data_IF_704663119416
#
_entry.id   IF_704663119416
#
_cell.length_a   1.000
_cell.length_b   1.000
_cell.length_c   1.000
_cell.angle_alpha   90.00
_cell.angle_beta   90.00
_cell.angle_gamma   90.00
#
_symmetry.space_group_name_H-M   'P 1'
#
loop_
_entity.id
_entity.type
_entity.pdbx_description
1 polymer ?
#
# COMPACT_ATOMS: atom_id res chain seq x y z
N UNK A 1 41.55 48.24 68.15
CA UNK A 1 40.38 47.36 68.35
C UNK A 1 39.25 47.25 67.01
N UNK A 2 38.98 46.32 66.72
CA UNK A 2 38.22 46.19 65.12
C UNK A 2 39.54 45.96 63.99
N UNK A 3 39.75 45.14 63.79
CA UNK A 3 40.19 44.43 62.24
C UNK A 3 39.69 43.03 61.79
N UNK A 4 38.75 42.70 61.03
CA UNK A 4 38.59 41.24 60.84
C UNK A 4 39.24 40.69 59.99
N UNK A 5 39.78 39.75 60.16
CA UNK A 5 40.74 38.78 59.49
C UNK A 5 39.73 38.15 58.49
N UNK A 6 39.64 38.30 57.62
CA UNK A 6 39.48 37.07 56.58
C UNK A 6 40.45 35.96 55.78
N UNK A 7 39.82 34.44 56.39
CA UNK A 7 40.44 33.41 56.38
C UNK A 7 40.22 32.79 54.80
N UNK A 8 41.20 33.04 53.98
CA UNK A 8 40.56 32.20 52.70
C UNK A 8 40.85 30.76 52.85
N UNK A 9 39.64 30.05 52.55
CA UNK A 9 39.61 28.59 52.67
C UNK A 9 39.55 28.17 51.47
N UNK A 10 39.89 27.53 50.47
CA UNK A 10 39.72 26.66 48.86
C UNK A 10 39.45 25.75 49.20
N UNK A 11 38.06 25.31 48.96
CA UNK A 11 37.30 24.58 48.18
C UNK A 11 36.94 24.15 47.24
N UNK A 12 37.68 23.00 47.19
CA UNK A 12 37.92 22.44 45.46
C UNK A 12 37.16 21.56 45.55
N UNK A 13 36.10 22.15 44.28
CA UNK A 13 35.02 21.77 43.02
C UNK A 13 35.43 20.09 42.41
N UNK A 14 35.15 19.24 42.71
CA UNK A 14 35.46 18.23 42.27
C UNK A 14 34.46 18.03 41.10
N UNK A 15 35.18 18.13 39.63
CA UNK A 15 34.43 18.33 38.47
C UNK A 15 33.99 16.65 38.44
N UNK A 16 32.88 15.98 38.40
CA UNK A 16 32.59 14.69 38.29
C UNK A 16 32.74 15.17 36.58
N UNK A 17 33.34 13.87 36.42
CA UNK A 17 32.90 13.78 34.69
C UNK A 17 32.42 12.51 34.38
N UNK A 18 31.57 13.59 33.90
CA UNK A 18 30.01 12.70 33.01
C UNK A 18 31.21 11.77 31.89
N UNK A 19 31.16 10.09 32.45
CA UNK A 19 31.43 9.36 31.83
C UNK A 19 30.43 9.77 30.18
N UNK A 20 30.71 9.60 29.02
CA UNK A 20 30.36 9.55 28.32
C UNK A 20 29.73 7.85 27.55
N UNK A 21 28.88 7.81 28.46
CA UNK A 21 27.91 6.58 27.61
C UNK A 21 27.67 6.42 25.58
N UNK A 22 28.92 5.75 24.89
CA UNK A 22 28.99 5.88 23.98
C UNK A 22 27.58 5.71 23.30
N UNK A 23 27.24 5.94 22.09
CA UNK A 23 25.88 5.72 21.53
C UNK A 23 26.05 4.47 21.16
N UNK A 24 24.79 3.93 21.18
CA UNK A 24 24.45 2.48 21.47
C UNK A 24 24.52 1.81 20.09
N UNK A 25 25.66 1.11 19.77
CA UNK A 25 26.60 1.03 18.68
C UNK A 25 25.62 -0.09 17.36
N UNK A 26 25.30 1.10 16.82
CA UNK A 26 24.35 1.06 15.46
C UNK A 26 25.37 -0.35 14.68
N UNK A 27 24.32 -1.43 14.84
CA UNK A 27 24.52 -2.99 14.13
C UNK A 27 24.49 -2.27 12.43
N UNK A 28 25.50 -2.05 12.19
CA UNK A 28 25.39 -1.38 10.86
C UNK A 28 25.26 -2.82 10.08
N UNK A 29 23.95 -3.28 9.29
CA UNK A 29 23.71 -4.04 8.29
C UNK A 29 24.18 -3.52 7.05
N UNK A 30 25.54 -3.60 6.96
CA UNK A 30 25.96 -3.35 5.57
C UNK A 30 25.30 -3.88 4.63
N UNK A 31 24.09 -3.67 4.21
CA UNK A 31 23.44 -3.54 2.97
C UNK A 31 23.49 -2.36 2.38
N UNK A 32 22.91 -2.31 0.95
CA UNK A 32 22.69 -0.79 0.31
C UNK A 32 21.81 -0.61 1.11
N UNK A 33 21.34 0.90 1.28
CA UNK A 33 20.44 1.83 1.45
C UNK A 33 19.44 1.73 0.04
N UNK A 34 18.20 2.17 0.15
CA UNK A 34 17.36 2.08 -0.96
C UNK A 34 17.48 3.29 -1.60
N UNK A 35 17.43 3.85 -2.61
CA UNK A 35 17.98 5.14 -3.68
C UNK A 35 17.14 5.40 -4.39
N UNK A 36 16.78 6.77 -4.46
CA UNK A 36 15.22 7.56 -5.15
C UNK A 36 16.14 7.49 -6.84
N UNK A 37 15.48 6.91 -7.60
CA UNK A 37 16.54 6.46 -8.96
C UNK A 37 15.64 7.37 -9.88
N UNK A 38 14.48 8.07 -9.56
CA UNK A 38 13.66 9.54 -10.51
C UNK A 38 12.40 9.35 -9.98
N UNK A 39 11.86 10.61 -10.67
CA UNK A 39 10.17 11.06 -10.22
C UNK A 39 9.96 11.29 -11.92
N UNK A 40 8.45 11.07 -12.10
CA UNK A 40 7.64 11.20 -12.78
C UNK A 40 6.40 11.65 -12.35
N UNK A 41 6.18 13.16 -13.22
CA UNK A 41 4.83 13.66 -12.94
C UNK A 41 4.12 13.01 -13.67
N UNK A 42 2.27 12.87 -13.35
CA UNK A 42 1.52 12.07 -13.35
C UNK A 42 0.15 13.63 -13.41
N UNK A 43 -1.13 13.03 -13.88
CA UNK A 43 -2.02 13.47 -13.90
C UNK A 43 -2.85 13.66 -12.38
N UNK A 44 -3.43 15.19 -12.01
CA UNK A 44 -3.61 15.27 -10.47
C UNK A 44 -4.30 14.31 -10.20
N UNK A 45 -5.01 13.90 -8.99
CA UNK A 45 -5.39 12.69 -7.94
C UNK A 45 -5.12 11.39 -8.67
N UNK A 46 -3.65 11.19 -8.87
CA UNK A 46 -3.39 10.25 -8.97
C UNK A 46 -3.48 8.63 -7.69
N UNK A 47 -4.54 7.47 -8.54
CA UNK A 47 -5.05 6.95 -7.41
C UNK A 47 -4.46 5.40 -7.32
N UNK A 48 -3.62 5.08 -8.67
CA UNK A 48 -3.35 3.67 -8.22
C UNK A 48 -1.67 3.82 -9.34
N UNK A 49 -1.03 2.56 -9.12
CA UNK A 49 -0.12 1.88 -9.84
C UNK A 49 -0.12 0.89 -10.16
N UNK A 50 0.25 0.47 -11.47
CA UNK A 50 0.69 -0.97 -11.63
C UNK A 50 1.95 -1.58 -12.53
N UNK A 51 2.47 -2.36 -12.53
CA UNK A 51 3.36 -2.62 -13.11
C UNK A 51 2.85 -3.63 -13.98
N UNK A 52 3.33 -3.93 -14.95
CA UNK A 52 3.18 -5.15 -16.24
C UNK A 52 4.04 -5.78 -15.69
N UNK A 53 3.75 -7.55 -16.16
CA UNK A 53 4.32 -8.62 -15.78
C UNK A 53 5.75 -8.80 -16.17
N UNK A 54 6.49 -8.06 -17.10
CA UNK A 54 7.61 -8.53 -17.26
C UNK A 54 8.50 -7.09 -17.15
N UNK A 55 7.77 -6.37 -15.86
CA UNK A 55 8.73 -5.00 -15.16
C UNK A 55 9.02 -4.10 -16.59
N UNK A 56 8.01 -3.95 -17.60
CA UNK A 56 8.41 -3.32 -18.66
C UNK A 56 8.07 -1.80 -18.45
N UNK A 57 6.35 -1.86 -18.07
CA UNK A 57 5.73 -0.84 -18.08
C UNK A 57 4.89 -0.42 -16.99
N UNK A 58 5.30 0.46 -16.42
CA UNK A 58 4.25 1.25 -15.41
C UNK A 58 2.85 2.17 -15.93
N UNK A 59 1.71 1.23 -15.55
CA UNK A 59 -0.15 1.79 -15.56
C UNK A 59 -0.11 2.73 -14.63
N UNK A 60 -0.33 3.96 -14.33
CA UNK A 60 -0.92 4.84 -13.32
C UNK A 60 -2.45 5.47 -13.68
N UNK A 61 -3.25 5.06 -13.70
CA UNK A 61 -4.65 6.03 -12.98
C UNK A 61 -4.91 7.36 -12.54
N UNK A 62 -5.28 8.12 -13.34
CA UNK A 62 -5.35 9.38 -12.33
C UNK A 62 -7.13 9.84 -12.46
N UNK A 63 -7.52 10.04 -11.33
CA UNK A 63 -9.24 10.68 -11.13
C UNK A 63 -9.33 11.92 -11.91
N UNK A 64 -8.12 12.92 -12.03
CA UNK A 64 -8.22 14.12 -12.17
C UNK A 64 -9.03 14.75 -11.14
N UNK A 65 -8.92 16.28 -10.79
CA UNK A 65 -9.01 16.97 -10.10
C UNK A 65 -10.32 18.25 -10.58
N UNK A 66 -11.46 19.46 -10.23
CA UNK A 66 -11.48 20.15 -10.77
C UNK A 66 -10.35 21.41 -10.63
N UNK A 67 -10.06 22.12 -11.51
CA UNK A 67 -10.59 22.03 -13.27
C UNK A 67 -9.94 21.12 -13.85
N UNK A 68 -8.68 20.16 -13.73
CA UNK A 68 -8.36 19.27 -14.49
C UNK A 68 -8.77 18.32 -14.51
N UNK A 69 -10.01 17.87 -14.84
CA UNK A 69 -10.80 16.47 -14.65
C UNK A 69 -10.29 15.16 -15.83
N UNK A 70 -9.43 15.22 -16.02
CA UNK A 70 -8.26 14.39 -16.78
C UNK A 70 -8.34 12.59 -16.23
N UNK A 71 -9.79 11.82 -16.12
CA UNK A 71 -9.40 10.64 -16.08
C UNK A 71 -8.86 10.02 -17.29
N UNK A 72 -7.48 9.27 -16.64
CA UNK A 72 -6.77 8.81 -17.33
C UNK A 72 -5.61 7.76 -16.71
N UNK A 73 -5.17 6.71 -17.96
CA UNK A 73 -4.05 5.78 -17.88
C UNK A 73 -3.12 6.45 -18.30
N UNK A 74 -1.91 6.61 -17.24
CA UNK A 74 -0.44 7.37 -17.96
C UNK A 74 0.22 5.86 -18.04
N UNK A 75 0.91 5.92 -19.29
CA UNK A 75 1.99 4.40 -19.59
C UNK A 75 3.23 5.07 -19.68
N UNK A 76 4.20 4.42 -18.59
CA UNK A 76 5.67 5.06 -18.49
C UNK A 76 6.41 3.99 -18.75
N UNK A 77 7.77 3.41 -19.18
CA UNK A 77 8.56 3.29 -18.95
C UNK A 77 9.41 2.92 -18.24
N UNK A 78 9.33 1.60 -17.96
CA UNK A 78 9.79 0.99 -16.03
C UNK A 78 11.29 1.44 -15.74
N UNK A 79 11.76 1.11 -17.17
CA UNK A 79 13.23 1.80 -17.27
C UNK A 79 13.73 3.00 -17.39
N UNK A 80 13.29 3.63 -18.11
CA UNK A 80 13.66 5.18 -18.41
C UNK A 80 13.13 6.61 -17.99
N UNK A 81 11.64 6.03 -17.36
CA UNK A 81 10.63 6.82 -16.57
C UNK A 81 10.24 7.41 -17.15
N UNK A 82 10.14 7.47 -18.97
CA UNK A 82 9.27 8.37 -19.37
C UNK A 82 8.07 8.06 -20.14
N UNK A 83 7.43 9.01 -20.27
CA UNK A 83 5.73 9.24 -20.17
C UNK A 83 5.68 8.65 -21.52
N UNK A 84 5.40 7.53 -22.08
CA UNK A 84 5.05 7.06 -23.22
C UNK A 84 3.81 7.45 -23.75
N UNK A 85 2.75 7.49 -23.19
CA UNK A 85 1.65 7.70 -23.68
C UNK A 85 0.91 8.47 -22.77
N UNK A 86 -0.07 8.84 -22.62
CA UNK A 86 -1.53 9.44 -21.98
C UNK A 86 -2.83 9.24 -22.36
N UNK A 87 -3.44 8.54 -21.83
CA UNK A 87 -4.79 7.93 -22.61
C UNK A 87 -5.87 8.49 -21.81
N UNK A 88 -7.01 8.64 -21.99
CA UNK A 88 -8.66 8.81 -21.19
C UNK A 88 -9.00 7.66 -21.12
N UNK A 89 -9.43 7.54 -19.55
CA UNK A 89 -10.62 6.05 -19.50
C UNK A 89 -11.43 6.56 -18.63
N UNK A 90 -12.47 5.32 -18.10
CA UNK A 90 -13.67 5.65 -17.69
C UNK A 90 -13.36 6.52 -16.65
N UNK A 91 -14.50 7.11 -16.44
CA UNK A 91 -14.64 7.97 -15.13
C UNK A 91 -14.42 7.67 -13.96
N UNK A 92 -14.05 8.66 -12.99
CA UNK A 92 -13.40 7.98 -11.52
C UNK A 92 -12.68 6.75 -11.21
N UNK A 93 -11.54 6.53 -12.13
CA UNK A 93 -11.03 5.34 -12.15
C UNK A 93 -10.00 5.23 -11.01
N UNK A 94 -9.86 4.01 -9.99
CA UNK A 94 -9.92 3.69 -8.32
C UNK A 94 -8.84 3.00 -8.51
N UNK A 95 -8.40 2.26 -9.22
CA UNK A 95 -7.53 0.99 -9.27
C UNK A 95 -7.24 0.37 -10.50
N UNK A 96 -6.10 0.12 -10.91
CA UNK A 96 -5.28 -0.73 -11.97
C UNK A 96 -4.57 -1.89 -11.81
N UNK A 97 -4.92 -3.03 -12.63
CA UNK A 97 -4.28 -4.09 -12.22
C UNK A 97 -3.65 -4.45 -13.85
N UNK A 98 -2.31 -4.82 -14.10
CA UNK A 98 -1.74 -5.78 -15.48
C UNK A 98 -1.58 -6.86 -15.01
N UNK A 99 -2.51 -8.01 -16.31
CA UNK A 99 -2.90 -9.77 -15.90
C UNK A 99 -2.19 -9.77 -17.00
N UNK A 100 -1.21 -10.28 -17.49
CA UNK A 100 -0.77 -10.72 -18.79
C UNK A 100 -0.45 -9.60 -19.99
N UNK A 101 -1.13 -9.91 -21.17
CA UNK A 101 -1.37 -9.05 -21.86
C UNK A 101 -2.32 -8.16 -21.50
N UNK A 102 -3.53 -8.33 -20.51
CA UNK A 102 -4.76 -7.80 -20.37
C UNK A 102 -4.46 -6.13 -19.11
N UNK A 103 -4.96 -5.40 -19.01
CA UNK A 103 -5.35 -4.07 -18.18
C UNK A 103 -6.34 -4.55 -17.48
N UNK A 104 -6.72 -3.99 -16.38
CA UNK A 104 -8.11 -4.04 -15.99
C UNK A 104 -8.21 -2.70 -15.01
N UNK A 105 -9.20 -1.77 -15.25
CA UNK A 105 -9.26 -0.52 -14.71
C UNK A 105 -10.71 -0.98 -13.59
N UNK A 106 -10.69 -0.13 -12.71
CA UNK A 106 -12.08 0.16 -11.70
C UNK A 106 -12.66 1.07 -11.93
N UNK A 107 -13.74 1.45 -12.26
CA UNK A 107 -14.59 2.87 -12.34
C UNK A 107 -15.26 3.18 -11.57
N UNK A 108 -15.38 4.04 -10.67
CA UNK A 108 -16.51 4.39 -9.91
C UNK A 108 -17.50 4.89 -10.67
N UNK A 109 -17.30 5.97 -11.42
CA UNK A 109 -18.74 6.55 -12.20
C UNK A 109 -19.22 6.27 -13.22
N UNK A 110 -18.54 5.16 -13.74
CA UNK A 110 -19.46 3.87 -14.34
C UNK A 110 -19.56 2.57 -13.62
N UNK A 111 -19.51 2.53 -12.64
CA UNK A 111 -19.64 1.12 -11.80
C UNK A 111 -19.38 0.02 -12.36
N UNK A 112 -18.23 -0.23 -13.02
CA UNK A 112 -17.65 -0.92 -14.05
C UNK A 112 -16.26 -1.27 -13.84
N UNK A 113 -15.65 -2.35 -14.23
CA UNK A 113 -14.59 -3.20 -14.59
C UNK A 113 -14.48 -3.19 -16.18
N UNK A 114 -13.60 -1.66 -16.85
CA UNK A 114 -12.78 -1.94 -17.84
C UNK A 114 -11.40 -3.65 -18.16
N UNK A 115 -11.84 -4.19 -19.47
CA UNK A 115 -11.08 -5.07 -19.57
C UNK A 115 -10.46 -4.93 -20.81
N UNK A 116 -8.81 -4.37 -21.02
CA UNK A 116 -8.36 -3.49 -22.12
C UNK A 116 -6.98 -4.17 -22.51
N UNK A 117 -6.50 -4.34 -23.23
CA UNK A 117 -5.49 -4.66 -24.05
C UNK A 117 -4.50 -3.35 -23.37
N UNK A 118 -2.90 -4.20 -23.11
CA UNK A 118 -2.29 -3.22 -22.59
C UNK A 118 -0.97 -2.97 -24.07
N UNK A 119 -1.14 -3.62 -24.68
CA UNK A 119 -0.55 -3.27 -25.69
C UNK A 119 -0.85 -2.32 -26.42
N UNK A 120 -2.15 -1.87 -26.69
CA UNK A 120 -2.55 -1.05 -27.68
C UNK A 120 -3.78 0.46 -26.73
N UNK A 121 -4.02 -0.25 -25.39
CA UNK A 121 -4.34 0.88 -24.73
C UNK A 121 -6.19 0.66 -24.88
N UNK A 122 -6.70 -0.82 -26.06
CA UNK A 122 -7.88 -0.55 -26.43
C UNK A 122 -8.81 -1.51 -25.52
N UNK A 123 -10.33 -0.50 -25.08
CA UNK A 123 -10.72 -1.25 -23.93
C UNK A 123 -11.58 -2.57 -25.07
N UNK A 124 -11.48 -3.53 -24.39
CA UNK A 124 -11.76 -4.97 -25.39
C UNK A 124 -13.40 -5.50 -24.43
N UNK A 125 -13.14 -4.68 -23.13
CA UNK A 125 -14.96 -4.97 -22.84
C UNK A 125 -15.13 -4.09 -21.27
N UNK A 126 -16.22 -3.67 -21.34
CA UNK A 126 -16.58 -3.37 -20.08
C UNK A 126 -17.49 -3.75 -19.38
N UNK A 127 -17.39 -4.18 -17.85
CA UNK A 127 -18.05 -5.78 -17.06
C UNK A 127 -18.94 -4.62 -15.86
N UNK A 128 -20.37 -4.09 -16.08
CA UNK A 128 -21.19 -3.68 -15.02
C UNK A 128 -21.01 -4.44 -13.72
N UNK A 129 -20.85 -3.73 -12.59
CA UNK A 129 -20.38 -4.39 -11.54
C UNK A 129 -21.70 -3.87 -10.47
N UNK A 130 -22.66 -2.79 -10.48
CA UNK A 130 -23.85 -2.66 -10.15
C UNK A 130 -23.29 -2.47 -9.01
N UNK A 131 -22.08 -1.43 -8.24
CA UNK A 131 -21.90 -1.25 -7.20
C UNK A 131 -20.01 -0.41 -7.43
N UNK A 132 -19.95 0.76 -6.44
CA UNK A 132 -18.92 1.19 -6.99
C UNK A 132 -17.91 0.80 -6.10
N UNK A 133 -16.63 0.41 -7.47
CA UNK A 133 -15.73 -0.21 -6.94
C UNK A 133 -14.62 0.32 -6.29
N UNK A 134 -13.58 -0.17 -5.61
CA UNK A 134 -12.55 -0.34 -4.40
C UNK A 134 -11.26 -0.74 -4.95
N UNK A 135 -11.32 -1.75 -5.21
CA UNK A 135 -10.41 -2.68 -5.50
C UNK A 135 -10.29 -4.36 -6.41
N UNK A 136 -9.36 -4.26 -7.00
CA UNK A 136 -9.31 -5.59 -8.10
C UNK A 136 -8.24 -6.41 -8.02
N UNK A 137 -8.06 -7.85 -7.38
CA UNK A 137 -7.27 -8.25 -7.21
C UNK A 137 -7.31 -9.23 -8.33
N UNK A 138 -6.35 -9.81 -8.89
CA UNK A 138 -6.30 -11.06 -10.04
C UNK A 138 -5.80 -12.52 -9.40
N UNK A 139 -6.66 -13.48 -9.33
CA UNK A 139 -6.09 -15.28 -9.70
C UNK A 139 -4.89 -15.18 -10.24
N UNK A 140 -4.02 -15.99 -9.74
CA UNK A 140 -2.45 -16.30 -10.20
C UNK A 140 -2.71 -16.65 -11.07
N UNK A 141 -3.79 -17.58 -11.83
CA UNK A 141 -4.35 -18.04 -13.47
C UNK A 141 -4.48 -16.71 -13.95
N UNK A 142 -4.60 -15.78 -13.44
CA UNK A 142 -5.07 -14.64 -14.97
C UNK A 142 -6.43 -14.84 -15.40
N UNK A 143 -7.38 -15.71 -14.53
CA UNK A 143 -8.69 -15.99 -15.41
C UNK A 143 -10.01 -15.41 -14.70
N UNK A 144 -9.52 -15.05 -13.34
CA UNK A 144 -11.12 -14.29 -12.28
C UNK A 144 -10.15 -12.78 -11.45
N UNK A 145 -10.56 -11.94 -11.89
CA UNK A 145 -10.90 -10.90 -10.86
C UNK A 145 -11.56 -10.91 -9.51
N UNK A 146 -11.51 -10.65 -8.45
CA UNK A 146 -12.00 -10.33 -7.38
C UNK A 146 -11.89 -8.54 -7.32
N UNK A 147 -13.51 -8.07 -7.51
CA UNK A 147 -13.62 -6.74 -7.70
C UNK A 147 -13.81 -6.06 -5.67
N UNK A 148 -13.16 -6.22 -5.00
CA UNK A 148 -14.01 -5.45 -3.74
C UNK A 148 -14.81 -3.96 -4.17
N UNK A 149 -16.19 -4.40 -3.79
CA UNK A 149 -17.30 -2.91 -4.16
C UNK A 149 -17.44 -2.17 -2.80
N UNK A 150 -17.68 -1.35 -2.09
CA UNK A 150 -18.65 -0.70 -1.43
C UNK A 150 -19.68 -0.42 -2.20
N UNK A 151 -20.38 -0.65 -0.72
CA UNK A 151 -22.39 -0.32 -1.41
C UNK A 151 -22.05 0.98 -2.10
N UNK A 152 -23.17 0.66 -3.17
CA UNK A 152 -23.13 2.22 -4.03
C UNK A 152 -23.88 3.49 -3.36
N UNK A 153 -23.98 4.37 -3.64
CA UNK A 153 -24.75 5.64 -3.06
C UNK A 153 -25.61 5.45 -2.96
N UNK A 154 -26.41 4.41 -3.72
CA UNK A 154 -28.03 3.78 -2.82
C UNK A 154 -27.72 2.79 -1.84
N UNK A 155 -28.32 3.11 -0.22
CA UNK A 155 -28.15 2.00 0.45
C UNK A 155 -29.38 0.75 0.30
N UNK A 156 -29.36 0.39 -0.81
CA UNK A 156 -29.98 -1.07 -1.13
C UNK A 156 -28.87 -2.18 -1.35
N UNK A 157 -27.42 -1.88 -1.61
CA UNK A 157 -26.42 -2.12 -2.24
C UNK A 157 -25.55 -2.19 -1.21
N UNK A 158 -25.45 -3.66 -1.00
CA UNK A 158 -24.31 -3.83 0.29
C UNK A 158 -22.57 -4.31 0.06
N UNK A 159 -21.47 -3.99 0.68
CA UNK A 159 -20.40 -4.29 0.55
C UNK A 159 -20.34 -6.20 0.08
N UNK A 160 -19.69 -6.39 -1.01
CA UNK A 160 -19.09 -7.28 -1.85
C UNK A 160 -17.89 -7.45 -2.13
N UNK A 161 -17.36 -8.78 -2.38
CA UNK A 161 -16.19 -8.99 -3.32
C UNK A 161 -16.65 -10.07 -4.00
N UNK A 162 -17.20 -9.20 -5.38
CA UNK A 162 -17.51 -9.55 -6.98
C UNK A 162 -16.68 -10.16 -7.60
N UNK A 163 -16.96 -11.29 -8.11
CA UNK A 163 -15.91 -12.25 -8.92
C UNK A 163 -16.19 -12.35 -10.66
N UNK A 164 -15.39 -11.31 -11.19
CA UNK A 164 -15.22 -11.74 -12.49
C UNK A 164 -14.86 -12.73 -13.03
N UNK A 165 -15.41 -13.32 -14.08
CA UNK A 165 -14.61 -13.79 -15.49
C UNK A 165 -14.24 -13.15 -16.78
N UNK A 166 -13.17 -12.96 -16.50
CA UNK A 166 -12.25 -12.13 -17.25
C UNK A 166 -12.61 -12.24 -18.91
N UNK A 167 -12.08 -13.70 -18.78
CA UNK A 167 -12.22 -14.04 -20.23
C UNK A 167 -13.67 -14.23 -20.83
N UNK A 168 -14.36 -14.52 -20.13
CA UNK A 168 -16.25 -14.35 -20.50
C UNK A 168 -16.63 -12.73 -20.20
N UNK A 169 -15.71 -11.68 -19.52
CA UNK A 169 -16.44 -10.26 -19.18
C UNK A 169 -17.53 -10.27 -18.60
N UNK A 170 -17.86 -10.76 -17.51
CA UNK A 170 -19.11 -11.06 -16.56
C UNK A 170 -18.91 -11.66 -14.98
N UNK A 171 -19.31 -11.12 -14.40
CA UNK A 171 -19.64 -11.11 -13.02
C UNK A 171 -20.42 -12.17 -13.29
N UNK A 172 -19.99 -13.43 -12.08
CA UNK A 172 -19.90 -14.81 -12.03
C UNK A 172 -20.26 -15.30 -10.28
N UNK A 173 -19.96 -14.13 -9.37
CA UNK A 173 -20.85 -14.52 -7.89
C UNK A 173 -20.00 -13.31 -7.22
N UNK A 174 -21.16 -13.21 -6.33
CA UNK A 174 -21.17 -11.55 -5.40
C UNK A 174 -21.07 -12.02 -3.74
N UNK A 175 -19.92 -11.99 -3.14
CA UNK A 175 -19.67 -12.76 -1.61
C UNK A 175 -20.00 -11.75 -0.79
N UNK A 176 -20.69 -11.49 -0.11
CA UNK A 176 -20.68 -10.46 1.21
C UNK A 176 -19.74 -10.03 1.74
N UNK A 177 -19.27 -9.03 2.62
CA UNK A 177 -18.24 -8.62 3.01
C UNK A 177 -18.82 -7.88 4.39
N UNK A 178 -18.05 -7.30 5.56
CA UNK A 178 -18.46 -6.59 6.59
C UNK A 178 -18.59 -5.34 5.93
N UNK A 179 -19.34 -4.08 6.79
CA UNK A 179 -19.38 -2.63 6.72
C UNK A 179 -18.05 -2.34 6.69
N UNK A 180 -18.50 -1.11 5.63
CA UNK A 180 -17.01 0.10 5.60
C UNK A 180 -15.65 -0.82 5.10
N UNK A 181 -15.79 -1.78 3.86
CA UNK A 181 -14.95 -2.47 3.40
C UNK A 181 -13.59 -1.42 3.13
N UNK A 182 -12.39 -1.76 3.41
CA UNK A 182 -11.43 -1.10 2.99
C UNK A 182 -10.29 -1.67 1.77
N UNK A 183 -9.86 -3.01 1.95
CA UNK A 183 -8.86 -3.46 1.34
C UNK A 183 -9.20 -4.95 0.67
N UNK A 184 -9.00 -5.26 0.02
CA UNK A 184 -8.93 -7.28 -0.46
C UNK A 184 -7.53 -7.56 -1.06
N UNK A 185 -6.92 -8.92 -0.53
CA UNK A 185 -5.91 -9.28 -0.86
C UNK A 185 -5.77 -10.98 -0.95
N UNK A 186 -5.32 -11.42 -1.60
CA UNK A 186 -5.13 -12.69 -1.92
C UNK A 186 -3.53 -13.91 -1.42
N UNK A 187 -4.11 -14.83 -0.49
CA UNK A 187 -3.43 -16.03 -0.72
C UNK A 187 -2.06 -16.02 -2.22
N UNK A 188 -1.06 -16.20 -2.05
CA UNK A 188 -0.18 -16.89 -3.27
C UNK A 188 -0.96 -17.59 -3.80
N UNK A 189 -1.37 -18.62 -3.46
CA UNK A 189 -2.42 -19.62 -3.91
C UNK A 189 -3.15 -19.58 -4.77
N UNK A 190 -4.20 -18.10 -4.48
CA UNK A 190 -5.36 -17.59 -5.28
C UNK A 190 -6.71 -18.33 -4.31
N UNK A 191 -6.55 -19.66 -3.25
CA UNK A 191 -7.21 -20.49 -2.48
C UNK A 191 -8.17 -19.44 -1.44
N UNK A 192 -8.14 -18.48 -0.97
CA UNK A 192 -8.41 -17.67 -0.50
C UNK A 192 -8.09 -16.08 -0.56
N UNK A 193 -9.66 -15.48 -0.17
CA UNK A 193 -9.09 -13.84 -0.24
C UNK A 193 -9.80 -13.57 0.93
N UNK A 194 -9.06 -12.20 1.64
CA UNK A 194 -8.77 -11.52 2.82
C UNK A 194 -9.63 -10.17 2.67
N UNK A 195 -10.57 -9.67 2.96
CA UNK A 195 -11.35 -8.30 2.91
C UNK A 195 -10.70 -7.86 4.04
N UNK A 196 -10.62 -6.48 4.31
CA UNK A 196 -10.68 -5.81 5.72
C UNK A 196 -11.72 -4.88 6.01
N UNK A 197 -12.90 -5.23 7.06
CA UNK A 197 -13.67 -4.17 7.20
C UNK A 197 -13.90 -3.13 8.21
N UNK A 198 -13.75 -2.27 7.79
CA UNK A 198 -12.98 -0.88 8.94
C UNK A 198 -14.13 -0.79 9.92
N UNK A 199 -15.14 -0.63 9.55
CA UNK A 199 -16.30 -0.12 10.17
C UNK A 199 -17.80 -1.50 10.71
N UNK A 200 -16.69 -3.08 10.89
CA UNK A 200 -17.09 -3.70 11.11
C UNK A 200 -15.76 -4.71 12.53
N UNK A 201 -14.58 -3.65 12.51
CA UNK A 201 -13.41 -4.03 13.06
C UNK A 201 -12.61 -5.40 13.18
N UNK A 202 -13.29 -6.14 11.60
CA UNK A 202 -13.03 -7.38 11.32
C UNK A 202 -12.40 -8.05 9.99
N UNK A 203 -11.33 -9.22 9.32
CA UNK A 203 -11.34 -9.55 8.61
C UNK A 203 -12.06 -10.18 7.72
N UNK A 204 -12.59 -10.45 6.95
CA UNK A 204 -13.57 -11.30 5.89
C UNK A 204 -13.11 -12.41 5.57
N UNK A 205 -12.88 -13.71 5.41
CA UNK A 205 -11.92 -14.88 4.85
C UNK A 205 -12.70 -15.53 3.72
N UNK A 206 -12.75 -15.35 2.43
CA UNK A 206 -13.40 -15.92 1.30
C UNK A 206 -12.21 -17.31 1.00
N UNK A 207 -13.35 -18.14 0.70
CA UNK A 207 -12.88 -19.38 -0.22
C UNK A 207 -12.73 -18.99 -1.11
N UNK A 208 -12.41 -18.87 -2.15
CA UNK A 208 -12.35 -18.42 -3.21
C UNK A 208 -13.02 -19.28 -4.96
N UNK A 209 -12.35 -20.51 -4.59
CA UNK A 209 -13.21 -21.58 -5.40
C UNK A 209 -14.62 -21.95 -4.82
N UNK A 210 -14.87 -21.82 -3.76
CA UNK A 210 -16.38 -21.90 -3.21
C UNK A 210 -17.46 -20.78 -3.18
N UNK A 211 -16.31 -19.59 -3.23
CA UNK A 211 -17.16 -18.19 -3.53
C UNK A 211 -18.00 -17.98 -2.20
N UNK A 212 -17.19 -18.70 -0.96
CA UNK A 212 -18.27 -18.35 0.14
C UNK A 212 -17.38 -17.76 0.92
N UNK A 213 -17.56 -16.78 2.25
CA UNK A 213 -17.12 -16.69 3.69
C UNK A 213 -16.80 -18.11 4.32
N UNK A 214 -15.59 -18.31 4.23
CA UNK A 214 -15.31 -18.86 5.37
C UNK A 214 -14.71 -18.82 6.71
N UNK A 215 -14.34 -17.66 7.11
CA UNK A 215 -14.73 -17.40 8.05
C UNK A 215 -14.58 -15.95 8.20
N UNK A 216 -14.99 -15.38 9.50
CA UNK A 216 -14.62 -13.65 9.99
C UNK A 216 -13.87 -13.74 11.03
N UNK A 217 -12.61 -12.73 10.87
CA UNK A 217 -11.74 -13.01 12.25
C UNK A 217 -12.28 -10.98 12.81
N UNK A 218 -12.74 -11.43 13.96
CA UNK A 218 -12.65 -10.19 15.04
C UNK A 218 -11.73 -9.33 15.19
N UNK A 219 -11.11 -8.54 15.54
CA UNK A 219 -10.28 -7.69 16.04
C UNK A 219 -10.48 -6.68 17.13
N UNK A 220 -12.06 -6.94 17.58
CA UNK A 220 -12.55 -6.13 18.91
C UNK A 220 -12.61 -4.48 17.93
N UNK A 221 -11.84 -3.24 18.53
CA UNK A 221 -12.08 -2.21 18.53
C UNK A 221 -10.87 -1.77 17.69
N UNK A 222 -9.86 -2.45 16.85
CA UNK A 222 -9.36 -2.29 15.60
C UNK A 222 -9.78 -1.48 14.42
N UNK A 223 -9.70 -0.86 13.75
CA UNK A 223 -10.15 -0.43 12.16
C UNK A 223 -9.00 -1.08 11.32
N UNK A 224 -9.40 -2.08 10.69
CA UNK A 224 -8.50 -2.77 9.61
C UNK A 224 -8.50 -1.78 8.13
N UNK A 225 -7.19 -1.35 7.90
CA UNK A 225 -7.23 -0.74 6.85
C UNK A 225 -6.65 -1.82 5.79
N UNK A 226 -5.42 -1.63 5.26
CA UNK A 226 -5.13 -2.74 4.04
C UNK A 226 -4.73 -4.06 4.86
N UNK A 227 -4.60 -4.83 3.87
CA UNK A 227 -4.27 -6.19 4.04
C UNK A 227 -2.81 -6.35 3.33
N UNK A 228 -1.78 -7.34 4.11
CA UNK A 228 -0.75 -8.16 3.10
C UNK A 228 -0.86 -9.43 3.30
N UNK A 229 -0.86 -10.45 1.90
CA UNK A 229 -0.48 -11.52 2.37
C UNK A 229 0.96 -12.09 2.43
N UNK A 230 1.87 -12.65 3.25
CA UNK A 230 3.40 -12.96 3.44
C UNK A 230 3.29 -13.92 2.53
N UNK A 231 4.38 -14.78 1.30
CA UNK A 231 4.15 -15.90 -0.14
C UNK A 231 4.11 -17.02 0.55
N UNK A 232 4.79 -17.24 1.92
CA UNK A 232 4.27 -18.70 1.83
C UNK A 232 2.42 -19.07 2.49
N UNK A 233 1.62 -18.11 2.37
CA UNK A 233 0.49 -17.69 2.65
C UNK A 233 0.47 -18.14 4.06
N UNK A 234 0.87 -18.15 5.26
CA UNK A 234 1.32 -18.22 7.08
C UNK A 234 0.80 -17.04 7.57
N UNK A 235 0.67 -16.09 6.77
CA UNK A 235 0.87 -14.58 7.60
C UNK A 235 -0.03 -13.40 7.05
N UNK A 236 -0.88 -13.26 7.46
CA UNK A 236 -1.60 -11.56 7.38
C UNK A 236 -1.19 -10.66 7.51
N UNK A 237 -0.61 -9.43 7.17
CA UNK A 237 -0.57 -8.67 8.00
C UNK A 237 -1.47 -7.84 8.06
N UNK A 238 -1.97 -7.05 9.00
CA UNK A 238 -3.28 -5.80 8.95
C UNK A 238 -2.85 -4.25 9.25
N UNK A 239 -2.59 -3.31 8.85
CA UNK A 239 -2.73 -2.00 9.22
C UNK A 239 -4.07 -1.29 9.81
N UNK A 240 -3.78 -0.88 11.26
CA UNK A 240 -4.48 -0.49 11.78
C UNK A 240 -4.58 1.19 12.04
N UNK A 241 -6.11 1.85 11.38
CA UNK A 241 -5.87 2.65 11.07
C UNK A 241 -5.97 3.67 12.46
N UNK A 242 -6.64 3.15 13.55
CA UNK A 242 -7.22 3.96 14.82
C UNK A 242 -5.77 3.66 15.74
N UNK A 243 -4.46 3.39 15.28
CA UNK A 243 -3.55 3.03 15.72
C UNK A 243 -2.88 4.35 16.50
N UNK A 244 -3.37 4.65 17.80
CA UNK A 244 -2.75 5.83 18.66
C UNK A 244 -1.35 5.53 19.26
N UNK A 245 0.05 6.44 19.20
CA UNK A 245 1.27 6.13 19.33
C UNK A 245 1.09 4.84 20.10
N UNK A 246 0.76 4.70 21.40
CA UNK A 246 0.60 3.71 22.33
C UNK A 246 0.55 2.40 21.80
N UNK A 247 -0.02 1.78 20.76
CA UNK A 247 -0.74 0.60 19.72
C UNK A 247 0.21 0.33 19.13
N UNK A 248 0.12 -1.31 18.39
CA UNK A 248 0.87 -1.35 17.50
C UNK A 248 0.54 -1.17 15.82
N UNK A 249 0.75 -0.63 15.07
CA UNK A 249 0.34 -0.48 13.79
C UNK A 249 0.21 -1.05 12.68
N UNK A 250 0.73 -2.14 12.68
CA UNK A 250 0.67 -3.34 12.22
C UNK A 250 0.71 -4.51 13.04
N UNK A 251 -0.61 -5.16 12.66
CA UNK A 251 -0.86 -6.25 13.27
C UNK A 251 -0.20 -7.71 12.14
N UNK A 252 0.26 -8.91 12.95
CA UNK A 252 0.44 -9.95 12.46
C UNK A 252 -0.65 -10.85 12.59
N UNK A 253 -1.12 -11.71 11.96
CA UNK A 253 -2.59 -12.55 11.92
C UNK A 253 -1.86 -14.26 11.52
N UNK A 254 -2.01 -14.83 12.04
CA UNK A 254 -1.92 -16.38 11.48
C UNK A 254 -2.61 -16.69 10.77
N UNK A 255 -2.65 -16.99 9.28
CA UNK A 255 -4.02 -17.27 8.13
C UNK A 255 -4.40 -18.71 8.42
N UNK A 256 -3.97 -19.43 9.46
CA UNK A 256 -3.99 -20.81 9.46
C UNK A 256 -5.38 -20.78 10.41
N UNK A 257 -4.50 -20.41 11.94
CA UNK A 257 -5.71 -20.27 13.26
C UNK A 257 -6.49 -18.45 13.28
N UNK A 258 -6.25 -17.80 12.20
CA UNK A 258 -6.80 -16.35 12.79
C UNK A 258 -6.32 -15.71 13.71
N UNK A 259 -5.27 -16.54 14.43
CA UNK A 259 -5.08 -15.12 16.00
C UNK A 259 -4.34 -14.27 15.34
N UNK A 260 -4.28 -13.13 16.18
CA UNK A 260 -2.91 -12.42 16.13
C UNK A 260 -1.95 -12.68 17.20
N UNK A 261 -1.04 -13.10 16.26
CA UNK A 261 0.69 -13.53 16.40
C UNK A 261 1.56 -12.47 17.09
N UNK A 262 1.24 -11.34 16.85
CA UNK A 262 1.97 -10.06 16.80
C UNK A 262 1.88 -9.01 16.06
N UNK A 263 2.81 -7.88 16.66
CA UNK A 263 2.40 -6.96 15.92
C UNK A 263 3.49 -5.84 16.21
N UNK A 264 3.55 -4.72 15.22
CA UNK A 264 4.57 -3.36 15.88
C UNK A 264 4.47 -2.25 15.49
N UNK A 265 5.11 -1.87 15.63
CA UNK A 265 5.55 -0.27 15.28
C UNK A 265 6.54 0.60 14.00
N UNK A 266 6.45 0.76 13.22
CA UNK A 266 7.47 1.51 12.39
C UNK A 266 8.35 2.41 13.12
N UNK A 267 7.87 3.32 13.64
CA UNK A 267 8.20 4.85 14.35
C UNK A 267 7.72 5.77 13.77
N UNK A 268 7.05 5.67 12.28
CA UNK A 268 6.80 5.93 11.11
C UNK A 268 4.78 6.63 10.85
N UNK A 269 4.22 7.60 10.77
CA UNK A 269 2.59 7.51 10.56
C UNK A 269 2.83 7.16 8.77
N UNK A 270 1.84 5.70 9.12
CA UNK A 270 1.95 4.86 7.61
C UNK A 270 0.90 5.49 6.92
N UNK A 271 1.29 6.12 6.12
CA UNK A 271 0.28 6.22 4.87
C UNK A 271 0.07 5.31 3.53
N UNK A 272 1.32 4.69 3.25
CA UNK A 272 0.99 3.54 2.08
C UNK A 272 2.00 2.60 2.74
N UNK A 273 1.71 1.27 2.20
CA UNK A 273 2.67 -0.20 1.90
C UNK A 273 2.56 -0.70 1.02
N UNK A 274 3.35 -1.73 0.45
CA UNK A 274 3.91 -2.10 -1.06
C UNK A 274 3.23 -3.26 -1.90
N UNK A 275 1.98 -4.19 -1.31
CA UNK A 275 1.80 -5.39 -1.95
C UNK A 275 1.30 -5.66 -3.44
N UNK A 276 1.91 -6.55 -3.69
CA UNK A 276 0.93 -6.32 -5.21
C UNK A 276 0.21 -7.24 -5.36
N UNK A 277 -0.94 -6.34 -5.85
CA UNK A 277 -2.27 -6.93 -5.24
C UNK A 277 -3.61 -5.99 -4.81
N UNK A 278 -3.72 -4.63 -5.41
CA UNK A 278 -4.58 -4.11 -6.14
C UNK A 278 -5.99 -4.26 -5.32
N UNK A 279 -6.77 -3.62 -4.28
CA UNK A 279 -6.48 -2.22 -3.71
C UNK A 279 -7.28 -1.98 -2.89
N UNK A 280 -7.06 -1.07 -1.55
CA UNK A 280 -7.26 0.84 -1.49
C UNK A 280 -6.75 0.59 0.06
N UNK A 281 -6.23 1.46 -0.12
CA UNK A 281 -4.76 2.08 0.26
C UNK A 281 -4.20 1.17 1.99
N UNK A 282 -2.62 1.38 1.89
CA UNK A 282 -1.23 0.57 2.51
C UNK A 282 -1.52 -0.94 2.54
N UNK A 283 -0.69 -1.27 1.33
CA UNK A 283 -0.54 -2.58 1.30
C UNK A 283 0.14 -3.43 1.83
N UNK A 284 1.42 -3.58 1.47
CA UNK A 284 2.85 -4.24 2.17
C UNK A 284 3.49 -5.54 0.92
N UNK A 285 4.88 -4.81 1.17
CA UNK A 285 5.39 -5.68 -0.30
C UNK A 285 6.40 -6.66 0.94
N UNK A 286 6.40 -8.02 -0.19
CA UNK A 286 7.18 -9.32 1.00
C UNK A 286 8.12 -10.12 -0.31
N UNK A 287 9.29 -10.17 -0.29
CA UNK A 287 9.97 -11.17 -1.36
C UNK A 287 10.20 -12.24 -1.49
N UNK A 288 10.64 -12.66 -2.41
CA UNK A 288 11.04 -13.95 -2.52
C UNK A 288 12.29 -14.56 -1.76
N UNK A 289 13.00 -13.79 -0.53
CA UNK A 289 13.81 -14.51 0.23
C UNK A 289 13.24 -13.36 1.56
N UNK A 290 12.67 -13.84 2.66
CA UNK A 290 12.73 -13.15 3.81
C UNK A 290 11.37 -12.98 4.38
N UNK A 291 11.94 -12.09 5.31
CA UNK A 291 10.80 -11.27 6.04
C UNK A 291 10.58 -9.81 6.11
N UNK A 292 10.75 -9.12 4.77
CA UNK A 292 10.88 -7.80 4.69
C UNK A 292 9.34 -7.07 4.64
N UNK A 293 9.09 -6.02 4.84
CA UNK A 293 7.97 -5.22 4.29
C UNK A 293 8.46 -3.90 4.07
N UNK A 294 7.79 -3.39 2.52
CA UNK A 294 8.30 -2.05 2.42
C UNK A 294 6.92 -1.37 2.44
N UNK A 295 6.90 0.15 2.76
CA UNK A 295 6.22 0.77 3.32
C UNK A 295 6.53 2.39 3.22
N UNK A 296 5.53 3.07 2.56
CA UNK A 296 5.71 4.59 2.59
C UNK A 296 4.82 5.45 3.52
N UNK A 297 5.61 6.55 3.84
CA UNK A 297 5.06 7.63 5.10
C UNK A 297 5.77 8.43 5.70
N UNK A 298 5.43 8.96 6.79
CA UNK A 298 5.65 10.31 7.20
C UNK A 298 6.73 9.73 8.57
N UNK A 299 7.96 10.51 8.40
CA UNK A 299 9.11 10.80 9.63
C UNK A 299 9.22 12.28 9.65
N UNK A 300 8.53 12.43 11.22
CA UNK A 300 9.07 13.81 11.32
C UNK A 300 8.73 14.92 10.20
N UNK A 301 7.51 14.76 9.49
CA UNK A 301 6.70 15.52 8.68
C UNK A 301 7.84 15.26 7.11
N UNK A 302 8.74 14.59 6.86
CA UNK A 302 9.51 14.19 5.64
C UNK A 302 8.73 12.86 4.81
N UNK A 303 8.29 12.73 3.80
CA UNK A 303 8.06 11.80 2.70
C UNK A 303 9.13 10.80 2.72
N UNK A 304 8.57 9.11 3.91
CA UNK A 304 9.53 8.79 3.53
C UNK A 304 9.40 7.15 3.34
N UNK A 305 10.25 6.53 2.38
CA UNK A 305 9.92 5.39 2.16
C UNK A 305 11.21 4.26 3.25
N UNK A 306 10.66 3.06 3.63
CA UNK A 306 11.15 2.55 4.82
C UNK A 306 11.34 0.24 4.43
N UNK A 307 12.00 0.40 4.21
CA UNK A 307 11.88 -1.33 4.57
C UNK A 307 12.20 -1.93 6.24
N UNK A 308 11.41 -3.13 6.17
CA UNK A 308 11.26 -2.91 7.40
C UNK A 308 11.55 -4.80 7.21
N UNK A 309 12.24 -5.51 8.56
CA UNK A 309 12.43 -6.54 8.64
C UNK A 309 11.37 -6.50 9.86
N UNK A 310 10.42 -7.71 9.37
CA UNK A 310 9.24 -8.58 10.56
C UNK A 310 9.58 -9.58 11.56
N UNK A 311 10.64 -10.15 10.95
CA UNK A 311 10.99 -11.17 12.18
C UNK A 311 11.17 -10.23 13.58
N UNK A 312 12.66 -9.71 13.70
CA UNK A 312 12.57 -8.25 14.37
C UNK A 312 11.92 -7.32 14.51
N UNK A 313 10.67 -7.34 13.66
CA UNK A 313 9.82 -6.03 13.78
C UNK A 313 10.40 -4.44 14.21
N UNK A 314 11.65 -4.12 13.13
CA UNK A 314 12.60 -2.98 12.64
C UNK A 314 12.47 -2.63 11.51
N UNK A 315 12.46 -1.56 11.23
CA UNK A 315 13.12 -0.73 9.94
C UNK A 315 14.56 -0.74 9.97
N UNK A 316 14.72 -1.42 8.92
CA UNK A 316 16.11 -2.03 8.39
C UNK A 316 16.90 -0.49 8.01
N UNK A 317 16.38 -0.01 7.00
CA UNK A 317 16.57 0.97 6.19
C UNK A 317 15.63 2.49 5.70
N UNK A 318 15.47 3.26 5.87
CA UNK A 318 14.98 4.27 4.92
C UNK A 318 15.35 5.02 3.68
N UNK A 319 14.58 5.80 3.08
CA UNK A 319 14.98 6.82 2.51
C UNK A 319 13.96 8.00 2.64
N UNK A 320 14.45 8.79 2.28
CA UNK A 320 13.50 10.10 1.85
C UNK A 320 12.96 10.44 0.89
N UNK A 321 11.48 10.43 0.46
CA UNK A 321 11.14 10.12 -0.68
C UNK A 321 11.81 11.95 -2.18
N UNK A 322 12.44 12.87 -1.47
CA UNK A 322 12.52 14.12 -1.56
C UNK A 322 11.45 14.75 -1.62
N UNK A 323 11.36 16.04 -1.36
CA UNK A 323 10.08 16.87 -1.43
C UNK A 323 9.73 17.61 -2.87
N UNK A 324 8.99 17.18 -3.29
CA UNK A 324 8.12 17.43 -4.93
C UNK A 324 6.73 17.82 -4.18
N UNK A 325 6.27 17.44 -3.14
CA UNK A 325 4.83 18.45 -2.47
C UNK A 325 5.23 19.09 -1.31
N UNK A 326 6.17 19.62 -1.10
CA UNK A 326 6.93 20.43 -0.08
C UNK A 326 5.93 19.96 1.40
N UNK A 327 5.96 19.01 1.86
CA UNK A 327 5.41 18.50 2.59
C UNK A 327 3.80 18.47 2.88
N UNK A 328 3.29 18.63 1.55
CA UNK A 328 1.73 18.54 1.66
C UNK A 328 1.18 17.00 0.49
N UNK A 329 2.35 16.32 0.64
CA UNK A 329 2.15 14.73 -0.08
C UNK A 329 1.33 13.68 0.78
N UNK A 330 0.39 12.91 -0.39
CA UNK A 330 -0.90 11.65 -0.01
C UNK A 330 -0.15 10.93 -0.56
N UNK A 331 0.30 9.74 -0.09
CA UNK A 331 0.86 8.54 -0.97
C UNK A 331 -0.90 7.86 -1.12
N UNK A 332 -1.20 7.55 -2.53
CA UNK A 332 -1.79 6.86 -2.61
C UNK A 332 -1.92 5.13 -3.17
N UNK A 333 -0.63 4.93 -3.87
CA UNK A 333 -0.32 3.69 -3.81
C UNK A 333 1.04 3.14 -3.72
N UNK A 334 1.76 2.31 -4.21
CA UNK A 334 2.62 1.50 -4.63
C UNK A 334 3.18 0.11 -4.77
N UNK A 335 3.67 0.61 -5.79
CA UNK A 335 4.00 -1.14 -6.53
C UNK A 335 5.41 -1.69 -6.21
N UNK A 336 5.72 -2.90 -6.94
CA UNK A 336 6.80 -3.44 -7.08
C UNK A 336 7.43 -3.85 -8.63
N UNK A 337 8.17 -3.71 -8.90
CA UNK A 337 9.10 -4.54 -9.87
C UNK A 337 9.12 -5.92 -9.87
N UNK A 338 8.57 -6.84 -11.03
CA UNK A 338 8.66 -8.39 -10.48
C UNK A 338 10.17 -8.96 -10.54
N UNK A 339 11.15 -8.30 -10.70
CA UNK A 339 12.55 -8.75 -10.59
C UNK A 339 12.47 -8.36 -8.34
N UNK A 340 11.90 -7.44 -8.49
CA UNK A 340 11.90 -7.00 -7.06
C UNK A 340 13.42 -6.17 -6.58
N UNK A 341 14.06 -5.55 -7.33
CA UNK A 341 14.80 -4.48 -7.39
C UNK A 341 14.52 -3.25 -7.45
N UNK A 342 13.32 -2.98 -7.87
CA UNK A 342 12.41 -1.63 -7.55
C UNK A 342 11.36 -1.62 -7.33
N UNK A 343 10.66 -0.67 -6.34
CA UNK A 343 9.43 0.01 -5.94
C UNK A 343 9.10 1.30 -6.69
N UNK A 344 8.09 1.78 -6.69
CA UNK A 344 7.16 2.68 -7.56
C UNK A 344 6.04 3.88 -6.57
N UNK A 345 6.64 4.61 -5.20
CA UNK A 345 5.49 5.06 -4.95
C UNK A 345 5.17 6.14 -5.23
N UNK A 346 3.55 6.24 -5.19
CA UNK A 346 2.76 6.66 -5.88
C UNK A 346 1.95 8.15 -4.79
N UNK A 347 1.60 9.38 -5.15
CA UNK A 347 1.64 10.62 -4.08
C UNK A 347 0.88 11.42 -4.84
N UNK A 348 0.05 11.96 -4.40
CA UNK A 348 -0.62 13.14 -4.50
C UNK A 348 0.11 14.11 -4.03
N UNK A 349 -0.17 15.20 -5.17
CA UNK A 349 0.66 16.42 -4.17
C UNK A 349 -0.81 17.49 -3.97
N UNK A 350 -1.21 18.25 -3.11
CA UNK A 350 -2.18 19.07 -3.41
C UNK A 350 -2.07 20.35 -3.72
N UNK A 351 -3.06 20.23 -4.70
CA UNK A 351 -3.05 21.25 -6.15
C UNK A 351 -1.78 21.83 -6.79
N UNK A 352 -0.94 20.26 -6.76
CA UNK A 352 -0.09 20.47 -8.24
C UNK A 352 -0.46 18.72 -8.81
N UNK A 353 0.70 18.65 -9.36
CA UNK A 353 0.41 16.89 -10.55
C UNK A 353 0.90 16.20 -9.61
N UNK A 354 0.37 15.02 -9.62
CA UNK A 354 1.17 13.84 -9.17
C UNK A 354 2.05 13.27 -9.21
N UNK A 355 3.02 12.79 -8.22
CA UNK A 355 3.96 12.08 -8.50
C UNK A 355 4.31 10.75 -8.12
N UNK A 356 4.84 10.03 -9.29
CA UNK A 356 5.43 8.59 -9.22
C UNK A 356 7.24 8.58 -8.93
N UNK A 357 7.43 8.14 -7.54
CA UNK A 357 8.91 7.98 -7.71
C UNK A 357 9.47 6.56 -7.22
N UNK A 358 10.60 6.55 -7.94
CA UNK A 358 11.25 5.41 -8.26
C UNK A 358 11.88 5.38 -6.91
N UNK A 359 11.93 3.60 -6.26
CA UNK A 359 13.24 3.68 -5.46
C UNK A 359 14.18 2.14 -6.18
N UNK A 360 15.04 2.13 -6.15
CA UNK A 360 15.88 1.02 -6.45
C UNK A 360 16.31 0.59 -5.15
N UNK A 361 15.90 -0.33 -5.16
CA UNK A 361 15.87 -1.63 -3.58
C UNK A 361 17.44 -2.30 -3.26
N UNK A 362 18.06 -2.69 -2.14
CA UNK A 362 18.99 -3.15 -2.21
C UNK A 362 18.60 -4.65 -2.52
N UNK A 363 20.15 -5.28 -2.84
CA UNK A 363 20.77 -6.90 -3.40
C UNK A 363 20.91 -7.48 -2.29
#
# INVERSE_FOLDING_TARGET
>A
MNAMRRSTSVVAVLALAALAVPPAGGSTHSGAEPVVSGHVAVPTAPSAVAVSPDGSRLYVVSQGNDPEPLHSITVIDARTLEVTSTVTTCPGPVDVVAAGSTLLVACTGGQSLLVMDAATMTVLRSVGLGADPKGVVVSPSGDKAYVLASGSRSPKVLPALIVVDIGKGKVVDRVRVGVISQAVALSPSGMRAYVSNWGSNSVTVINTGARKVAATLDLGSIMPGALAVNPDGSRLLVNRENAGVSNPRILTVNTKSLDVVGGFRPGMKIDGMAYNGTLTQILGGYHRVGTLLLVAGEVDYEDTFAIIDLLTQRVLTSVPLGAPCRGAGIFTDLAIAPDEQRAYVLGECLGHPGILTAVDLPK
#
